data_IF_895925383314
#
_entry.id   IF_895925383314
#
_cell.length_a   1.000
_cell.length_b   1.000
_cell.length_c   1.000
_cell.angle_alpha   90.00
_cell.angle_beta   90.00
_cell.angle_gamma   90.00
#
_symmetry.space_group_name_H-M   'P 1'
#
loop_
_entity.id
_entity.type
_entity.pdbx_description
1 polymer ?
#
# COMPACT_ATOMS: atom_id res chain seq x y z
N UNK A 1 -16.60 -8.71 -12.67
CA UNK A 1 -15.36 -9.17 -11.75
C UNK A 1 -16.21 -9.26 -10.38
N UNK A 2 -16.58 -10.42 -9.86
CA UNK A 2 -17.47 -10.57 -8.08
C UNK A 2 -16.34 -10.24 -7.38
N UNK A 3 -16.04 -9.12 -6.33
CA UNK A 3 -15.06 -8.61 -5.60
C UNK A 3 -15.80 -9.45 -4.73
N UNK A 4 -14.56 -10.07 -3.84
CA UNK A 4 -14.76 -10.85 -2.49
C UNK A 4 -14.41 -9.46 -1.29
N UNK A 5 -14.62 -10.10 -0.47
CA UNK A 5 -14.52 -9.41 1.20
C UNK A 5 -12.97 -8.89 1.05
N UNK A 6 -12.05 -9.87 0.86
CA UNK A 6 -10.40 -9.76 0.40
C UNK A 6 -10.35 -8.70 -0.75
N UNK A 7 -10.64 -8.80 -1.60
CA UNK A 7 -10.36 -7.28 -2.58
C UNK A 7 -11.06 -5.82 -2.30
N UNK A 8 -12.34 -5.93 -1.65
CA UNK A 8 -12.51 -4.64 -1.07
C UNK A 8 -11.62 -4.38 -0.04
N UNK A 9 -11.30 -5.43 1.02
CA UNK A 9 -10.12 -5.35 2.02
C UNK A 9 -8.31 -4.48 1.12
N UNK A 10 -8.49 -5.03 0.57
CA UNK A 10 -7.02 -4.76 -0.48
C UNK A 10 -7.18 -3.20 -0.97
N UNK A 11 -8.63 -3.04 -1.39
CA UNK A 11 -8.85 -2.00 -2.46
C UNK A 11 -8.82 -0.40 -1.29
N UNK A 12 -9.44 -0.61 0.08
CA UNK A 12 -9.69 0.27 1.02
C UNK A 12 -8.47 0.29 2.04
N UNK A 13 -7.79 -0.51 2.30
CA UNK A 13 -6.38 -0.45 2.58
C UNK A 13 -5.41 0.38 2.12
N UNK A 14 -5.34 -0.15 0.20
CA UNK A 14 -4.22 0.32 -0.70
C UNK A 14 -4.48 1.86 -0.54
N UNK A 15 -6.01 2.38 -0.93
CA UNK A 15 -6.12 3.41 -1.17
C UNK A 15 -5.91 4.31 0.09
N UNK A 16 -6.41 3.66 1.37
CA UNK A 16 -5.36 4.79 2.58
C UNK A 16 -4.39 4.77 2.66
N UNK A 17 -3.66 3.80 2.41
CA UNK A 17 -2.17 4.05 2.41
C UNK A 17 -1.80 5.04 1.49
N UNK A 18 -1.70 4.76 0.30
CA UNK A 18 -1.54 5.56 -0.60
C UNK A 18 -1.90 7.26 -0.35
N UNK A 19 -3.29 7.41 0.29
CA UNK A 19 -4.01 9.02 0.69
C UNK A 19 -3.13 9.32 1.99
N UNK A 20 -2.98 8.61 2.94
CA UNK A 20 -1.69 9.02 3.93
C UNK A 20 -0.41 9.33 3.55
N UNK A 21 0.26 8.50 2.37
CA UNK A 21 1.52 9.49 1.94
C UNK A 21 1.55 10.32 0.75
N UNK A 22 0.48 10.35 0.25
CA UNK A 22 -0.02 11.88 -0.66
C UNK A 22 0.36 13.08 0.37
N UNK A 23 -0.84 12.67 1.48
CA UNK A 23 -1.05 13.66 2.39
C UNK A 23 0.23 14.64 3.31
N UNK A 24 1.37 14.04 2.88
CA UNK A 24 2.96 14.30 3.71
C UNK A 24 3.48 15.33 2.33
N UNK A 25 2.93 15.29 1.61
CA UNK A 25 3.49 16.68 0.87
C UNK A 25 3.72 17.87 1.05
N UNK A 26 4.64 18.45 0.98
CA UNK A 26 5.45 18.36 -0.15
C UNK A 26 6.58 17.69 -0.12
N UNK A 27 6.78 16.49 1.06
CA UNK A 27 7.79 15.41 0.70
C UNK A 27 7.37 14.66 -0.55
N UNK A 28 8.71 14.28 -1.18
CA UNK A 28 8.57 13.72 -2.68
C UNK A 28 8.80 12.37 -2.70
N UNK A 29 9.12 12.13 -1.28
CA UNK A 29 9.25 10.60 -1.22
C UNK A 29 8.44 10.12 -0.68
N UNK A 30 7.59 10.24 0.58
CA UNK A 30 6.56 9.74 0.68
C UNK A 30 5.39 10.03 -0.56
N UNK A 31 4.98 11.44 -1.19
CA UNK A 31 4.24 11.49 -2.50
C UNK A 31 4.46 10.41 -3.27
N UNK A 32 5.79 9.92 -3.74
CA UNK A 32 6.23 8.83 -4.63
C UNK A 32 5.57 7.58 -4.17
N UNK A 33 6.15 7.28 -2.60
CA UNK A 33 5.14 6.27 -2.49
C UNK A 33 3.53 6.00 -2.13
N UNK A 34 2.78 6.84 -2.34
CA UNK A 34 1.72 6.83 -2.18
C UNK A 34 1.11 6.69 -3.82
N UNK A 35 1.79 7.57 -4.61
CA UNK A 35 1.95 7.12 -6.39
C UNK A 35 1.93 5.83 -6.84
N UNK A 36 3.17 5.01 -6.24
CA UNK A 36 2.75 3.60 -6.33
C UNK A 36 2.07 2.93 -5.75
N UNK A 37 1.47 2.78 -4.49
CA UNK A 37 0.20 2.27 -4.03
C UNK A 37 -0.80 2.45 -5.10
N UNK A 38 -0.72 3.80 -5.66
CA UNK A 38 -1.86 3.75 -7.01
C UNK A 38 -1.80 2.93 -7.88
N UNK A 39 -0.55 3.40 -8.89
CA UNK A 39 -0.31 2.41 -9.74
C UNK A 39 -0.19 0.99 -9.56
N UNK A 40 0.36 0.21 -8.30
CA UNK A 40 0.27 -1.05 -8.18
C UNK A 40 -1.03 -1.84 -8.04
N UNK A 41 -2.05 -0.62 -7.06
CA UNK A 41 -3.34 -1.26 -7.10
C UNK A 41 -4.15 -1.41 -8.62
N UNK A 42 -3.99 -0.33 -9.52
CA UNK A 42 -4.00 -0.47 -10.79
C UNK A 42 -3.44 -1.55 -11.77
N UNK A 43 -2.69 -2.03 -11.04
CA UNK A 43 -2.18 -3.46 -11.77
C UNK A 43 -2.41 -4.53 -11.28
N UNK A 44 -3.04 -4.59 -10.07
CA UNK A 44 -3.66 -5.76 -9.34
C UNK A 44 -5.15 -5.55 -9.95
N UNK A 45 -6.18 -4.94 -10.10
CA UNK A 45 -7.03 -4.82 -10.73
C UNK A 45 -7.69 -4.49 -11.87
N UNK A 46 -7.18 -3.96 -12.58
CA UNK A 46 -7.49 -3.31 -13.79
C UNK A 46 -7.67 -4.32 -14.97
N UNK A 47 -8.20 -4.87 -15.56
CA UNK A 47 -8.25 -5.56 -16.88
C UNK A 47 -7.41 -5.22 -17.89
N UNK A 48 -5.86 -5.06 -17.34
CA UNK A 48 -5.20 -4.85 -18.42
C UNK A 48 -4.06 -6.67 -18.39
N UNK A 49 -4.37 -7.30 -19.89
CA UNK A 49 -3.71 -8.35 -19.91
C UNK A 49 -2.33 -8.98 -19.54
N UNK A 50 -1.55 -8.08 -19.70
CA UNK A 50 0.05 -8.12 -18.99
C UNK A 50 0.18 -8.02 -17.91
N UNK A 51 -1.15 -7.55 -17.00
CA UNK A 51 -0.64 -7.95 -15.63
C UNK A 51 -1.84 -8.97 -14.76
N UNK A 52 -3.10 -9.72 -15.70
CA UNK A 52 -3.68 -10.28 -15.74
C UNK A 52 -3.25 -11.73 -15.68
N UNK A 53 -1.91 -11.73 -16.64
CA UNK A 53 -1.18 -13.20 -17.07
C UNK A 53 -0.19 -13.16 -16.15
N UNK A 54 0.25 -12.03 -15.38
CA UNK A 54 1.57 -12.10 -14.44
C UNK A 54 0.68 -11.68 -12.94
N UNK A 55 -0.40 -12.18 -12.34
CA UNK A 55 -1.05 -11.68 -11.10
C UNK A 55 -0.23 -12.21 -9.94
N UNK A 56 0.61 -13.40 -10.31
CA UNK A 56 1.27 -13.73 -8.85
C UNK A 56 2.38 -12.52 -8.94
N UNK A 57 3.01 -12.27 -10.32
CA UNK A 57 4.69 -11.24 -9.89
C UNK A 57 3.39 -9.72 -9.32
N UNK A 58 2.63 -9.45 -10.06
CA UNK A 58 2.10 -8.14 -9.67
C UNK A 58 2.09 -7.95 -7.88
N UNK A 59 1.20 -9.28 -7.47
CA UNK A 59 0.98 -10.03 -6.12
C UNK A 59 2.65 -9.50 -5.18
N UNK A 60 3.59 -10.05 -6.05
CA UNK A 60 5.28 -10.11 -5.49
C UNK A 60 5.38 -8.47 -5.04
N UNK A 61 4.92 -7.90 -6.15
CA UNK A 61 5.48 -6.34 -6.22
C UNK A 61 4.86 -6.00 -4.98
N UNK A 62 3.41 -5.41 -4.98
CA UNK A 62 2.93 -5.25 -4.60
C UNK A 62 3.05 -5.55 -2.62
N UNK A 63 3.13 -7.16 -2.26
CA UNK A 63 3.82 -7.33 -1.20
C UNK A 63 5.23 -6.41 -0.63
N UNK A 64 6.04 -6.60 -1.76
CA UNK A 64 7.51 -6.45 -1.37
C UNK A 64 7.45 -4.95 -1.60
N UNK A 65 6.86 -4.24 -2.12
CA UNK A 65 6.08 -2.74 -2.11
C UNK A 65 5.95 -2.30 -0.76
N UNK A 66 5.11 -2.93 0.02
CA UNK A 66 4.46 -2.61 1.23
C UNK A 66 5.42 -2.64 2.26
N UNK A 67 6.01 -4.40 2.33
CA UNK A 67 7.26 -4.75 2.98
C UNK A 67 8.23 -3.16 3.05
N UNK A 68 8.66 -3.16 2.34
CA UNK A 68 9.80 -1.80 1.98
C UNK A 68 9.40 -0.55 2.63
N UNK A 69 8.12 -0.17 1.86
CA UNK A 69 7.47 1.04 2.67
C UNK A 69 7.61 0.61 4.79
N UNK A 70 7.48 -0.21 4.64
CA UNK A 70 7.14 -0.28 6.47
C UNK A 70 8.86 -0.46 6.95
N UNK A 71 9.82 -1.11 6.21
CA UNK A 71 11.18 -1.04 6.66
C UNK A 71 12.06 0.18 6.10
N UNK A 72 11.70 0.79 5.38
CA UNK A 72 12.14 1.82 5.21
C UNK A 72 11.74 3.01 6.44
N UNK A 73 10.39 3.11 6.91
CA UNK A 73 9.87 3.86 7.95
C UNK A 73 10.11 3.82 9.58
N UNK A 74 10.60 2.43 9.36
CA UNK A 74 11.37 1.94 10.68
C UNK A 74 12.83 2.65 10.97
N UNK A 75 13.43 2.36 9.81
CA UNK A 75 15.12 2.20 9.27
C UNK A 75 15.23 4.08 9.59
N UNK A 76 14.78 4.87 9.06
CA UNK A 76 14.74 6.43 8.59
C UNK A 76 13.46 7.35 9.20
N UNK A 77 12.06 6.76 9.34
CA UNK A 77 11.32 7.35 9.69
C UNK A 77 11.43 8.14 10.95
N UNK A 78 10.56 8.91 11.32
CA UNK A 78 10.18 9.72 12.56
C UNK A 78 9.43 9.02 13.00
N UNK A 79 9.75 8.69 14.75
CA UNK A 79 8.98 7.96 15.25
C UNK A 79 8.50 8.86 16.82
N UNK A 80 8.72 9.71 17.13
CA UNK A 80 7.79 10.26 17.96
C UNK A 80 6.38 10.58 17.71
N UNK A 81 5.43 9.66 18.20
CA UNK A 81 4.53 10.40 18.39
C UNK A 81 3.93 11.19 18.83
N UNK A 82 3.62 12.05 17.95
CA UNK A 82 2.52 13.13 18.12
C UNK A 82 1.31 13.20 17.65
N UNK A 83 -0.24 13.33 17.71
CA UNK A 83 -1.56 13.08 17.26
C UNK A 83 -1.34 14.50 16.52
N UNK A 84 -1.88 14.29 15.28
CA UNK A 84 -2.56 15.13 14.41
C UNK A 84 -1.15 16.43 13.84
N UNK A 85 0.14 15.36 13.77
CA UNK A 85 1.66 15.95 13.29
C UNK A 85 1.50 14.76 11.64
N UNK A 86 2.58 15.07 11.61
CA UNK A 86 2.99 14.08 10.03
C UNK A 86 3.86 12.93 10.55
N UNK A 87 4.17 12.97 11.96
CA UNK A 87 4.64 11.66 12.48
C UNK A 87 3.74 10.48 12.88
N UNK A 88 2.51 11.15 13.41
CA UNK A 88 1.40 10.48 13.67
C UNK A 88 1.07 9.46 12.30
N UNK A 89 0.80 10.72 11.09
CA UNK A 89 0.76 10.19 9.88
C UNK A 89 1.34 9.05 9.70
N UNK A 90 2.57 8.51 9.68
CA UNK A 90 3.77 7.39 9.60
C UNK A 90 2.98 6.41 10.38
N UNK A 91 2.59 6.47 11.48
CA UNK A 91 1.70 5.43 12.35
C UNK A 91 0.62 4.97 11.40
N UNK A 92 -0.34 6.01 11.19
CA UNK A 92 -1.44 5.56 10.60
C UNK A 92 -1.27 5.18 9.05
N UNK A 93 -0.35 5.19 8.44
CA UNK A 93 0.55 4.51 7.36
C UNK A 93 0.68 3.24 7.40
N UNK A 94 1.30 2.84 8.09
CA UNK A 94 1.79 1.50 8.62
C UNK A 94 0.99 0.88 9.51
N UNK A 95 -0.37 1.02 9.90
CA UNK A 95 -1.62 0.52 10.26
C UNK A 95 -2.02 0.06 8.71
N UNK A 96 -2.15 1.09 7.56
CA UNK A 96 -2.92 0.67 6.62
C UNK A 96 -2.36 -0.28 6.05
N UNK A 97 -1.03 -0.66 6.19
CA UNK A 97 0.22 -1.64 4.99
C UNK A 97 0.00 -2.40 5.68
N UNK A 98 -0.19 -3.00 6.92
CA UNK A 98 -0.56 -3.98 7.62
C UNK A 98 -1.55 -4.82 7.63
N UNK A 99 -2.98 -4.47 7.26
CA UNK A 99 -3.81 -4.89 7.15
C UNK A 99 -4.26 -4.87 5.42
N UNK A 100 -3.01 -3.72 4.30
CA UNK A 100 -3.34 -4.44 3.45
C UNK A 100 -2.29 -5.81 3.12
N UNK A 101 -1.10 -5.95 3.67
CA UNK A 101 -0.10 -7.12 4.13
C UNK A 101 -1.51 -8.99 4.07
N UNK A 102 -2.42 -8.10 5.39
CA UNK A 102 -2.95 -9.31 5.51
C UNK A 102 -4.21 -10.12 4.80
N UNK A 103 -4.79 -8.67 4.02
CA UNK A 103 -5.53 -9.27 2.71
C UNK A 103 -5.08 -9.71 1.68
N UNK A 104 -3.65 -8.84 1.48
CA UNK A 104 -2.58 -9.70 -0.07
C UNK A 104 -2.61 -10.85 0.66
N UNK A 105 -2.37 -11.51 1.43
CA UNK A 105 -1.77 -13.05 2.30
C UNK A 105 -3.17 -13.88 1.63
N UNK A 106 -4.39 -13.30 1.97
CA UNK A 106 -5.40 -13.93 2.25
C UNK A 106 -5.92 -14.27 0.67
N UNK A 107 -5.45 -12.95 -0.22
CA UNK A 107 -5.54 -13.29 -1.60
C UNK A 107 -4.56 -13.91 -2.27
N UNK A 108 -3.62 -14.36 -1.83
CA UNK A 108 -2.41 -15.04 -2.30
C UNK A 108 -2.95 -15.92 -3.71
N UNK A 109 -2.34 -15.49 -5.16
CA UNK A 109 -2.54 -16.32 -5.72
C UNK A 109 -1.69 -17.55 -6.25
N UNK A 110 -2.80 -18.66 -6.44
CA UNK A 110 -2.29 -19.90 -6.46
C UNK A 110 -1.42 -20.22 -7.55
#
# INVERSE_FOLDING_TARGET
MNLSLKHYGIILSNLATAILHISLWPDIMFTLNGLGYLGLLGAYFLPIPFFQQRRSLVWWVLVGYTLLTIILWVVMGDKEFVAGTSSATGYYAKAAEVILLAFLFADKPR
#
